data_IF_838038471468
#
_entry.id   IF_838038471468
#
_cell.length_a   1.000
_cell.length_b   1.000
_cell.length_c   1.000
_cell.angle_alpha   90.00
_cell.angle_beta   90.00
_cell.angle_gamma   90.00
#
_symmetry.space_group_name_H-M   'P 1'
#
loop_
_entity.id
_entity.type
_entity.pdbx_description
1 polymer ?
#
# COMPACT_ATOMS: atom_id res chain seq x y z
N UNK A 1 -1.75 12.73 -19.95
CA UNK A 1 -2.02 13.48 -20.96
C UNK A 1 -0.85 13.95 -21.48
N UNK A 2 -0.31 13.81 -22.52
CA UNK A 2 0.88 15.00 -22.90
C UNK A 2 0.63 15.73 -24.14
N UNK A 3 0.15 17.79 -24.26
CA UNK A 3 0.08 17.83 -25.29
C UNK A 3 1.42 17.67 -26.31
N UNK A 4 0.77 17.65 -27.51
CA UNK A 4 1.95 17.27 -28.50
C UNK A 4 2.20 18.08 -29.22
N UNK A 5 1.30 19.55 -29.09
CA UNK A 5 1.54 20.95 -30.18
C UNK A 5 0.17 21.56 -30.10
N UNK A 6 0.44 23.02 -30.40
CA UNK A 6 -0.57 23.75 -30.32
C UNK A 6 -0.65 25.00 -31.69
N UNK A 7 -1.60 25.13 -31.61
CA UNK A 7 -2.29 25.73 -33.11
C UNK A 7 -2.87 27.08 -32.60
N UNK A 8 -2.78 27.95 -33.17
CA UNK A 8 -3.54 29.41 -33.19
C UNK A 8 -5.00 29.23 -33.96
N UNK A 9 -6.08 29.27 -33.51
CA UNK A 9 -7.18 29.08 -34.06
C UNK A 9 -8.20 30.33 -34.47
N UNK A 10 -7.67 31.81 -33.72
CA UNK A 10 -8.12 32.64 -33.87
C UNK A 10 -8.33 33.72 -32.19
N UNK A 11 -8.71 35.02 -32.68
CA UNK A 11 -9.22 35.81 -31.48
C UNK A 11 -10.68 35.58 -31.41
N UNK A 12 -10.79 35.43 -30.12
CA UNK A 12 -12.66 35.55 -29.40
C UNK A 12 -12.50 36.59 -28.35
N UNK A 13 -13.15 37.64 -28.61
CA UNK A 13 -13.64 38.33 -27.07
C UNK A 13 -13.70 37.34 -25.87
N UNK A 14 -12.99 37.28 -24.84
CA UNK A 14 -13.39 36.78 -23.77
C UNK A 14 -14.06 38.06 -22.78
N UNK A 15 -14.98 37.79 -22.10
CA UNK A 15 -15.36 38.22 -21.44
C UNK A 15 -14.61 38.59 -19.84
N UNK A 16 -13.37 39.30 -19.86
CA UNK A 16 -13.02 39.38 -18.57
C UNK A 16 -13.47 39.88 -17.55
N UNK A 17 -13.77 39.00 -16.10
CA UNK A 17 -14.37 39.65 -15.23
C UNK A 17 -13.35 40.70 -14.51
N UNK A 18 -12.47 41.77 -15.44
CA UNK A 18 -12.15 43.23 -14.42
C UNK A 18 -12.86 43.51 -13.58
N UNK A 19 -12.39 44.00 -12.41
CA UNK A 19 -12.77 45.33 -11.66
C UNK A 19 -11.83 46.44 -12.32
N UNK A 20 -13.19 47.75 -12.65
CA UNK A 20 -12.94 48.75 -12.60
C UNK A 20 -11.67 49.98 -12.01
N UNK A 21 -11.38 49.04 -10.47
CA UNK A 21 -10.27 49.54 -9.73
C UNK A 21 -9.71 48.42 -8.79
N UNK A 22 -8.99 48.79 -7.82
CA UNK A 22 -8.23 47.74 -7.22
C UNK A 22 -9.08 47.60 -6.04
N UNK A 23 -10.19 46.85 -5.94
CA UNK A 23 -11.00 46.68 -4.98
C UNK A 23 -11.03 45.13 -4.96
N UNK A 24 -11.38 44.71 -3.60
CA UNK A 24 -11.30 43.62 -2.90
C UNK A 24 -13.15 44.14 -3.15
N UNK A 25 -13.34 42.16 -3.70
CA UNK A 25 -14.94 42.57 -3.84
C UNK A 25 -15.75 43.00 -3.11
N UNK A 26 -16.79 43.89 -3.23
CA UNK A 26 -17.20 44.75 -2.36
C UNK A 26 -18.69 44.51 -2.65
N UNK A 27 -19.41 43.48 -1.47
CA UNK A 27 -20.55 43.18 -1.57
C UNK A 27 -21.44 44.15 -1.40
N UNK A 28 -22.97 44.19 -1.62
CA UNK A 28 -24.13 45.15 -1.62
C UNK A 28 -24.48 45.68 -0.43
N UNK A 29 -24.04 44.91 0.75
CA UNK A 29 -23.85 45.45 2.35
C UNK A 29 -22.64 46.36 2.66
N UNK A 30 -21.67 46.63 1.76
CA UNK A 30 -20.43 47.16 2.34
C UNK A 30 -19.19 46.23 2.90
N UNK A 31 -19.74 45.01 2.62
CA UNK A 31 -18.40 44.07 3.42
C UNK A 31 -17.70 44.05 1.99
N UNK A 32 -16.13 43.63 2.45
CA UNK A 32 -15.24 43.06 1.75
C UNK A 32 -15.04 41.51 1.35
N UNK A 33 -15.48 40.90 0.21
CA UNK A 33 -14.82 39.96 -0.35
C UNK A 33 -13.58 39.45 -0.82
N UNK A 34 -13.02 39.97 0.73
CA UNK A 34 -11.16 39.41 0.48
C UNK A 34 -10.92 37.75 0.56
N UNK A 35 -11.77 36.87 0.82
CA UNK A 35 -11.84 35.66 0.70
C UNK A 35 -12.58 34.81 0.32
N UNK A 36 -13.26 35.23 -0.26
CA UNK A 36 -14.16 34.43 -1.31
C UNK A 36 -13.82 33.25 -2.25
N UNK A 37 -14.29 32.01 -1.60
CA UNK A 37 -14.11 30.65 -2.36
C UNK A 37 -14.82 30.30 -3.83
N UNK A 38 -14.36 29.46 -4.79
CA UNK A 38 -14.78 29.04 -6.06
C UNK A 38 -15.86 28.00 -5.56
N UNK A 39 -17.20 28.29 -5.69
CA UNK A 39 -18.06 27.20 -5.39
C UNK A 39 -18.34 26.14 -5.73
N UNK A 40 -17.73 26.29 -7.44
CA UNK A 40 -18.20 24.47 -8.01
C UNK A 40 -16.68 23.92 -7.38
N UNK A 41 -15.75 24.34 -7.21
CA UNK A 41 -14.52 23.86 -6.73
C UNK A 41 -14.46 23.12 -5.79
N UNK A 42 -15.18 24.07 -4.83
CA UNK A 42 -15.38 23.52 -3.32
C UNK A 42 -16.40 22.14 -3.15
N UNK A 43 -17.40 22.47 -4.00
CA UNK A 43 -18.56 21.42 -4.22
C UNK A 43 -18.16 19.89 -4.53
N UNK A 44 -17.22 20.19 -5.75
CA UNK A 44 -16.46 18.50 -6.05
C UNK A 44 -15.63 18.00 -5.15
N UNK A 45 -14.49 18.61 -4.45
CA UNK A 45 -14.19 18.51 -3.58
C UNK A 45 -14.51 17.75 -2.29
N UNK A 46 -15.71 18.69 -1.77
CA UNK A 46 -16.68 18.16 -0.50
C UNK A 46 -17.43 16.83 -1.08
N UNK A 47 -17.93 16.79 -2.49
CA UNK A 47 -18.30 15.77 -2.87
C UNK A 47 -17.68 14.31 -2.27
N UNK A 48 -16.42 14.22 -2.94
CA UNK A 48 -15.54 13.34 -2.78
C UNK A 48 -15.24 12.84 -0.94
N UNK A 49 -14.29 14.29 -0.35
CA UNK A 49 -14.80 13.94 1.05
C UNK A 49 -15.85 13.24 1.68
N UNK A 50 -17.06 13.72 1.57
CA UNK A 50 -17.92 13.08 1.45
C UNK A 50 -18.37 11.53 1.48
N UNK A 51 -18.05 11.21 0.02
CA UNK A 51 -17.90 9.76 -0.41
C UNK A 51 -16.88 8.98 0.48
N UNK A 52 -15.31 9.69 1.47
CA UNK A 52 -14.61 8.73 1.81
C UNK A 52 -14.61 9.25 3.22
N UNK A 53 -15.53 9.93 3.55
CA UNK A 53 -16.28 9.71 5.29
C UNK A 53 -17.47 8.81 5.29
N UNK A 54 -18.24 8.82 4.23
CA UNK A 54 -19.68 7.38 3.99
C UNK A 54 -18.55 6.07 4.08
N UNK A 55 -17.56 5.67 3.62
CA UNK A 55 -16.81 4.41 3.13
C UNK A 55 -16.09 4.65 4.79
N UNK A 56 -15.64 5.13 5.20
CA UNK A 56 -15.07 5.27 6.36
C UNK A 56 -16.09 4.84 7.94
N UNK A 57 -17.55 5.40 7.73
CA UNK A 57 -18.24 5.24 8.48
C UNK A 57 -18.83 3.94 8.23
N UNK A 58 -18.96 3.64 7.14
CA UNK A 58 -19.98 2.41 6.46
C UNK A 58 -19.14 0.71 6.59
N UNK A 59 -18.35 1.20 5.95
CA UNK A 59 -17.14 0.26 5.68
C UNK A 59 -15.85 0.38 6.44
N UNK A 60 -15.81 0.60 7.31
CA UNK A 60 -14.31 1.29 8.38
C UNK A 60 -12.68 0.11 7.40
N UNK A 61 -13.28 -0.88 7.89
CA UNK A 61 -12.35 -2.54 7.86
C UNK A 61 -11.51 -2.40 6.50
N UNK A 62 -12.48 -2.43 5.17
CA UNK A 62 -12.01 -2.24 4.15
C UNK A 62 -11.47 -0.73 3.84
N UNK A 63 -11.94 0.16 4.30
CA UNK A 63 -11.35 1.65 3.96
C UNK A 63 -10.06 1.62 4.68
N UNK A 64 -9.39 1.17 5.24
CA UNK A 64 -8.50 1.40 6.67
C UNK A 64 -7.68 0.64 5.75
N UNK A 65 -7.90 -0.71 5.39
CA UNK A 65 -6.96 -1.32 4.38
C UNK A 65 -7.05 -0.91 3.28
N UNK A 66 -7.58 -0.16 2.39
CA UNK A 66 -7.38 0.47 1.11
C UNK A 66 -6.50 1.90 1.18
N UNK A 67 -6.37 2.38 2.67
CA UNK A 67 -5.85 3.14 2.65
C UNK A 67 -4.40 3.10 3.39
N UNK A 68 -3.79 1.68 4.00
CA UNK A 68 -2.85 0.91 4.52
C UNK A 68 -2.33 0.66 2.67
N UNK A 69 -2.95 -0.05 2.24
CA UNK A 69 -2.21 -0.30 0.45
C UNK A 69 -2.00 1.13 -0.30
N UNK A 70 -2.64 2.34 -0.05
CA UNK A 70 -1.92 3.47 -0.97
C UNK A 70 -0.59 3.92 -0.26
N UNK A 71 -0.23 3.71 0.51
CA UNK A 71 0.48 4.35 1.38
C UNK A 71 1.24 3.21 2.16
N UNK A 72 1.50 2.08 1.40
CA UNK A 72 2.46 0.95 1.43
C UNK A 72 3.91 1.44 1.41
N UNK A 73 4.30 2.26 0.57
CA UNK A 73 5.73 2.54 0.07
C UNK A 73 6.00 3.73 1.16
N UNK A 74 5.10 4.22 2.27
CA UNK A 74 5.68 4.95 3.38
C UNK A 74 5.57 4.77 4.52
N UNK A 75 6.45 4.62 5.45
CA UNK A 75 6.41 3.51 6.46
C UNK A 75 5.96 3.84 7.43
N UNK A 76 6.10 5.29 7.81
CA UNK A 76 5.33 6.35 8.26
C UNK A 76 4.17 6.70 8.51
N UNK A 77 3.64 6.84 7.43
CA UNK A 77 2.40 6.90 7.43
C UNK A 77 2.06 5.40 7.35
N UNK A 78 2.18 4.31 7.59
CA UNK A 78 1.61 2.93 7.56
C UNK A 78 1.66 2.38 8.74
N UNK A 79 2.37 3.17 9.75
CA UNK A 79 2.73 2.63 11.20
C UNK A 79 1.30 3.64 12.15
N UNK A 80 0.90 5.32 11.31
CA UNK A 80 0.42 5.55 11.86
C UNK A 80 -1.31 5.25 11.58
N UNK A 81 -1.25 4.83 10.43
CA UNK A 81 -2.64 4.16 10.40
C UNK A 81 -2.92 2.91 10.90
N UNK A 82 -1.96 2.51 11.16
CA UNK A 82 -2.01 0.53 12.13
C UNK A 82 -2.61 1.18 13.43
N UNK A 83 -1.93 2.18 14.39
CA UNK A 83 -2.13 2.83 15.60
C UNK A 83 -4.19 3.10 15.63
N UNK A 84 -4.12 4.13 14.39
CA UNK A 84 -5.95 4.56 14.24
C UNK A 84 -6.55 3.29 13.81
N UNK A 85 -6.22 2.02 13.15
CA UNK A 85 -6.75 0.79 12.93
C UNK A 85 -7.09 0.37 15.01
N UNK A 86 -5.86 0.31 14.91
CA UNK A 86 -6.32 0.09 16.64
C UNK A 86 -7.02 0.84 17.85
N UNK A 87 -6.97 2.03 17.23
CA UNK A 87 -8.22 3.00 18.06
C UNK A 87 -9.06 2.72 17.94
N UNK A 88 -9.45 2.32 16.58
CA UNK A 88 -11.19 2.20 15.81
C UNK A 88 -11.57 0.49 16.47
N UNK A 89 -10.25 -0.54 16.77
CA UNK A 89 -10.80 -1.43 18.07
C UNK A 89 -10.81 -2.82 16.15
N UNK A 90 -9.84 -2.44 15.41
CA UNK A 90 -9.81 -2.67 14.10
C UNK A 90 -7.99 -3.58 14.42
N UNK A 91 -8.07 -4.98 14.06
CA UNK A 91 -6.85 -5.56 14.54
C UNK A 91 -6.35 -5.85 13.32
N UNK A 92 -4.82 -5.58 13.21
CA UNK A 92 -3.67 -5.84 11.47
C UNK A 92 -3.22 -6.65 12.49
N UNK A 93 -3.03 -7.77 11.64
CA UNK A 93 -2.54 -9.03 11.68
C UNK A 93 -1.11 -9.11 10.87
N UNK A 94 -0.05 -9.80 11.58
CA UNK A 94 1.18 -9.52 10.78
C UNK A 94 1.00 -10.48 9.62
N UNK A 95 1.87 -10.19 8.88
CA UNK A 95 2.15 -10.48 6.97
C UNK A 95 2.23 -12.27 7.24
N UNK A 96 1.71 -12.94 6.97
CA UNK A 96 2.06 -14.70 6.38
C UNK A 96 2.29 -14.79 4.97
N UNK A 97 3.28 -15.51 4.68
CA UNK A 97 3.34 -15.78 3.30
C UNK A 97 2.07 -16.84 2.95
N UNK A 98 1.68 -17.56 3.82
CA UNK A 98 0.64 -18.71 3.23
C UNK A 98 -0.83 -18.04 3.25
N UNK A 99 -0.82 -16.41 3.35
CA UNK A 99 -2.50 -15.79 3.44
C UNK A 99 -2.40 -14.46 2.86
N UNK A 100 -0.96 -13.63 3.38
CA UNK A 100 -1.06 -12.90 2.58
C UNK A 100 -0.97 -12.29 1.25
N UNK A 101 -1.63 -11.26 1.08
CA UNK A 101 -1.60 -10.92 -0.88
C UNK A 101 -0.22 -9.82 -0.63
N UNK A 102 -0.44 -8.71 -2.07
CA UNK A 102 -0.04 -7.91 -2.15
C UNK A 102 -0.13 -7.07 -1.38
N UNK A 103 -1.12 -6.29 -1.57
CA UNK A 103 -1.98 -5.41 -0.47
C UNK A 103 -2.71 -5.85 0.91
N UNK A 104 -2.68 -4.79 1.47
CA UNK A 104 -3.66 -4.87 2.78
C UNK A 104 -4.85 -5.61 2.69
N UNK A 105 -5.27 -6.57 3.38
CA UNK A 105 -6.76 -7.28 2.64
C UNK A 105 -7.45 -8.09 3.81
N UNK A 106 -8.70 -6.60 3.68
CA UNK A 106 -9.26 -6.88 4.79
C UNK A 106 -10.16 -8.56 4.99
N UNK A 107 -10.25 -9.20 5.92
CA UNK A 107 -10.54 -10.62 6.50
C UNK A 107 -11.50 -10.60 7.96
N UNK A 108 -12.79 -10.29 7.62
CA UNK A 108 -14.21 -9.91 8.42
C UNK A 108 -12.95 -8.84 9.43
N UNK A 109 -13.23 -8.68 10.55
CA UNK A 109 -12.97 -7.66 11.24
C UNK A 109 -11.54 -7.15 11.43
N UNK A 110 -10.76 -7.81 10.58
CA UNK A 110 -9.13 -7.64 10.71
C UNK A 110 -8.61 -6.97 9.42
N UNK A 111 -7.33 -6.98 9.44
CA UNK A 111 -6.65 -6.83 8.13
C UNK A 111 -5.40 -7.21 8.25
N UNK A 112 -5.10 -8.36 7.42
CA UNK A 112 -4.16 -9.11 7.01
C UNK A 112 -3.21 -7.87 6.28
N UNK A 113 -1.52 -8.04 6.94
CA UNK A 113 -0.49 -7.34 6.40
C UNK A 113 -0.21 -7.17 5.43
N UNK A 114 0.02 -6.28 4.18
CA UNK A 114 0.17 -6.67 2.33
C UNK A 114 1.42 -7.25 2.59
N UNK A 115 1.92 -7.73 1.96
CA UNK A 115 3.65 -8.24 2.11
C UNK A 115 4.36 -7.16 1.04
N UNK A 116 3.55 -5.98 0.25
CA UNK A 116 4.41 -4.89 -0.45
C UNK A 116 4.72 -4.01 0.87
N UNK A 117 3.93 -3.95 1.96
CA UNK A 117 4.38 -3.02 3.10
C UNK A 117 6.16 -3.59 3.53
N UNK A 118 6.63 -4.40 4.11
CA UNK A 118 7.44 -5.20 4.11
C UNK A 118 8.55 -4.58 3.80
N UNK A 119 9.54 -4.18 4.23
CA UNK A 119 10.90 -3.85 3.91
C UNK A 119 11.93 -4.43 3.22
N UNK A 120 12.56 -3.92 2.37
CA UNK A 120 13.65 -4.92 1.65
C UNK A 120 12.60 -6.07 0.97
N UNK A 121 11.84 -6.39 0.81
CA UNK A 121 10.65 -7.51 -0.48
C UNK A 121 10.59 -6.58 -1.55
N UNK A 122 11.28 -6.76 -2.69
CA UNK A 122 10.86 -6.67 -3.68
C UNK A 122 9.79 -6.88 -4.49
N UNK A 123 8.75 -5.65 -5.34
CA UNK A 123 7.49 -6.28 -5.82
C UNK A 123 7.85 -7.83 -6.90
N UNK A 124 8.92 -7.67 -7.22
CA UNK A 124 8.96 -8.92 -8.43
C UNK A 124 9.13 -9.92 -7.23
N UNK A 125 9.85 -9.93 -5.93
CA UNK A 125 9.74 -11.43 -4.87
C UNK A 125 8.44 -11.83 -4.69
N UNK A 126 7.29 -10.50 -4.50
CA UNK A 126 6.20 -10.96 -4.27
C UNK A 126 5.64 -11.76 -5.01
N UNK A 127 5.38 -11.36 -6.23
CA UNK A 127 4.95 -11.73 -7.47
C UNK A 127 5.15 -13.45 -7.53
N UNK A 128 6.38 -13.75 -7.61
CA UNK A 128 6.77 -14.65 -7.41
C UNK A 128 6.29 -15.76 -6.27
N UNK A 129 6.72 -15.50 -5.34
CA UNK A 129 5.82 -15.87 -3.47
C UNK A 129 4.60 -16.57 -3.91
N UNK A 130 3.83 -15.45 -4.71
CA UNK A 130 1.91 -15.72 -4.94
C UNK A 130 2.14 -16.66 -5.96
N UNK A 131 2.93 -16.54 -6.94
CA UNK A 131 2.76 -17.35 -8.27
C UNK A 131 3.24 -19.10 -7.90
N UNK A 132 4.15 -18.98 -6.79
CA UNK A 132 4.84 -20.22 -6.24
C UNK A 132 3.54 -20.68 -5.15
N UNK A 133 2.86 -19.96 -4.55
CA UNK A 133 2.15 -20.56 -3.79
C UNK A 133 0.37 -20.84 -4.56
N UNK A 134 0.49 -20.08 -5.64
CA UNK A 134 -0.70 -20.26 -6.39
C UNK A 134 -0.56 -22.00 -6.91
N UNK A 135 0.81 -22.05 -7.44
CA UNK A 135 1.00 -23.58 -8.45
C UNK A 135 1.35 -24.84 -7.25
N UNK A 136 2.11 -24.51 -6.45
CA UNK A 136 2.53 -25.86 -5.08
C UNK A 136 1.44 -25.35 -3.95
N UNK A 137 0.59 -24.74 -3.51
CA UNK A 137 -0.31 -24.79 -2.83
C UNK A 137 0.82 -24.12 -1.13
N UNK A 138 -0.09 -24.55 0.26
CA UNK A 138 0.91 -23.38 1.04
C UNK A 138 2.30 -24.21 0.94
N UNK A 139 3.40 -22.92 1.82
CA UNK A 139 4.88 -23.44 1.79
C UNK A 139 4.67 -24.26 3.36
N UNK A 140 5.21 -25.69 3.48
CA UNK A 140 5.21 -26.11 4.98
C UNK A 140 6.36 -25.75 5.58
N UNK A 141 7.47 -25.20 5.00
CA UNK A 141 8.98 -24.91 5.62
C UNK A 141 9.48 -23.89 5.24
N UNK A 142 10.89 -23.75 5.95
CA UNK A 142 11.72 -22.74 5.21
C UNK A 142 12.40 -22.81 4.03
N UNK A 143 12.67 -24.67 4.00
CA UNK A 143 13.37 -25.39 2.98
C UNK A 143 12.54 -25.15 1.77
N UNK A 144 11.16 -25.47 1.78
CA UNK A 144 10.61 -25.23 0.94
C UNK A 144 10.21 -24.35 0.06
N UNK A 145 10.21 -23.32 1.09
CA UNK A 145 9.93 -21.57 0.11
C UNK A 145 11.22 -21.43 -0.29
N UNK A 146 12.72 -22.02 0.00
CA UNK A 146 13.94 -21.14 -0.35
C UNK A 146 14.12 -22.16 -1.74
N UNK A 147 13.34 -23.62 -1.63
CA UNK A 147 13.13 -24.54 -3.03
C UNK A 147 12.37 -23.78 -4.08
N UNK A 148 11.20 -23.22 -3.41
CA UNK A 148 9.82 -23.46 -4.63
C UNK A 148 10.76 -21.80 -5.27
N UNK A 149 10.47 -20.87 -4.64
CA UNK A 149 10.87 -19.16 -4.95
C UNK A 149 11.59 -19.22 -6.10
N UNK A 150 12.88 -19.90 -6.38
CA UNK A 150 14.23 -19.90 -7.19
C UNK A 150 13.41 -20.59 -8.27
N UNK A 151 12.83 -22.09 -7.77
CA UNK A 151 12.58 -22.51 -9.21
C UNK A 151 10.95 -21.72 -10.23
N UNK A 152 10.59 -20.65 -9.70
CA UNK A 152 9.18 -20.71 -9.90
C UNK A 152 9.81 -19.52 -10.81
N UNK A 153 10.53 -18.66 -10.15
CA UNK A 153 11.60 -17.36 -10.48
C UNK A 153 12.52 -17.41 -11.88
N UNK A 154 12.74 -18.92 -11.94
CA UNK A 154 14.46 -19.18 -13.05
C UNK A 154 15.09 -18.36 -12.80
N UNK A 155 15.44 -17.49 -11.37
CA UNK A 155 16.39 -16.91 -11.08
C UNK A 155 17.10 -17.47 -9.82
N UNK A 156 18.33 -18.03 -8.80
CA UNK A 156 18.49 -18.10 -7.89
C UNK A 156 18.69 -16.96 -7.02
N UNK A 157 18.94 -15.59 -7.79
CA UNK A 157 19.39 -14.34 -6.95
C UNK A 157 18.05 -13.74 -6.24
N UNK A 158 17.17 -13.86 -6.95
CA UNK A 158 15.70 -13.54 -6.33
C UNK A 158 15.19 -13.59 -4.93
N UNK A 159 16.04 -14.74 -4.12
CA UNK A 159 16.52 -14.95 -2.86
C UNK A 159 17.63 -14.26 -2.74
N UNK A 160 16.88 -12.94 -1.65
CA UNK A 160 17.82 -12.14 -1.19
C UNK A 160 18.19 -12.41 0.18
N UNK A 161 18.97 -12.34 1.14
CA UNK A 161 19.15 -12.95 2.76
C UNK A 161 18.77 -11.43 3.13
N UNK A 162 18.54 -10.57 3.04
CA UNK A 162 18.09 -8.93 3.82
C UNK A 162 16.33 -9.22 3.19
N UNK A 163 16.18 -9.35 2.30
CA UNK A 163 14.50 -9.68 2.34
C UNK A 163 14.46 -11.17 2.96
N UNK A 164 14.67 -12.26 3.11
CA UNK A 164 14.53 -13.10 4.09
C UNK A 164 14.54 -12.70 5.46
N UNK A 165 15.39 -12.06 5.68
CA UNK A 165 15.91 -11.75 7.41
C UNK A 165 14.63 -10.79 7.54
N UNK A 166 13.84 -10.04 6.73
CA UNK A 166 12.99 -9.05 6.51
C UNK A 166 11.55 -9.77 7.19
N UNK A 167 11.58 -10.41 6.38
CA UNK A 167 10.21 -11.64 6.33
C UNK A 167 9.93 -12.42 7.37
N UNK A 168 11.19 -13.22 7.88
CA UNK A 168 11.32 -13.65 9.28
C UNK A 168 10.74 -12.62 10.51
N UNK A 169 11.62 -11.23 10.45
CA UNK A 169 11.63 -10.63 11.26
C UNK A 169 10.54 -9.89 11.51
N UNK A 170 9.47 -9.68 10.39
CA UNK A 170 7.93 -9.05 10.11
C UNK A 170 6.75 -10.59 10.88
N UNK A 171 7.27 -11.51 11.11
CA UNK A 171 6.49 -12.83 11.23
C UNK A 171 6.04 -13.14 9.99
N UNK A 172 6.41 -12.94 8.86
CA UNK A 172 5.87 -13.60 7.63
C UNK A 172 5.89 -14.44 7.59
N UNK A 173 6.83 -15.32 8.09
CA UNK A 173 7.40 -16.87 8.40
C UNK A 173 7.29 -18.18 9.22
N UNK A 174 6.10 -17.07 10.27
CA UNK A 174 6.01 -17.95 11.32
C UNK A 174 5.29 -18.92 11.17
N UNK A 175 4.19 -19.16 10.62
CA UNK A 175 3.28 -20.53 9.89
C UNK A 175 4.50 -21.54 9.57
N UNK A 176 5.80 -21.01 9.10
CA UNK A 176 6.62 -22.29 8.72
C UNK A 176 7.02 -23.04 9.40
N UNK A 177 7.21 -22.56 11.12
CA UNK A 177 8.06 -23.51 11.87
C UNK A 177 7.24 -23.69 12.97
N UNK A 178 6.87 -24.89 13.27
CA UNK A 178 6.10 -25.51 13.97
C UNK A 178 5.45 -24.92 15.59
N UNK A 179 6.80 -24.26 15.97
CA UNK A 179 6.65 -23.21 17.20
C UNK A 179 6.82 -22.10 16.73
N UNK A 180 6.45 -21.22 15.66
CA UNK A 180 6.76 -20.03 15.46
C UNK A 180 8.07 -19.29 16.29
N UNK A 181 9.06 -19.76 16.52
CA UNK A 181 10.37 -19.61 16.65
C UNK A 181 11.08 -18.66 15.64
N UNK A 182 10.68 -17.35 15.88
CA UNK A 182 11.44 -16.46 14.64
C UNK A 182 13.49 -16.46 14.50
N UNK A 183 13.69 -16.73 15.65
CA UNK A 183 14.90 -16.93 16.03
C UNK A 183 15.83 -18.17 15.64
N UNK A 184 14.97 -19.27 15.46
CA UNK A 184 15.42 -20.29 15.18
C UNK A 184 15.42 -20.44 13.79
N UNK A 185 14.79 -19.97 12.90
CA UNK A 185 14.52 -19.76 11.62
C UNK A 185 15.56 -18.58 11.19
N UNK A 186 15.89 -17.73 11.58
CA UNK A 186 16.97 -16.50 11.70
C UNK A 186 18.36 -17.41 11.77
N UNK A 187 18.68 -18.55 12.66
CA UNK A 187 19.49 -19.63 12.99
C UNK A 187 19.64 -20.15 11.51
N UNK A 188 18.85 -21.13 11.49
CA UNK A 188 18.66 -21.83 10.09
C UNK A 188 19.03 -21.25 8.92
N UNK A 189 18.42 -19.95 8.47
CA UNK A 189 18.63 -19.36 7.36
C UNK A 189 19.85 -19.59 6.79
N UNK A 190 21.17 -19.08 6.90
CA UNK A 190 22.71 -19.42 6.15
C UNK A 190 22.39 -20.57 5.53
N UNK A 191 22.19 -21.82 6.45
CA UNK A 191 22.31 -23.24 6.10
C UNK A 191 21.66 -23.52 4.91
N UNK A 192 20.06 -22.61 5.08
CA UNK A 192 19.00 -23.32 4.26
C UNK A 192 19.64 -23.13 2.86
N UNK A 193 19.47 -21.35 2.55
CA UNK A 193 20.22 -20.49 1.81
C UNK A 193 21.28 -21.12 1.22
N UNK A 194 22.62 -21.81 1.84
CA UNK A 194 23.48 -22.28 1.04
C UNK A 194 23.08 -23.29 0.77
N UNK A 195 22.38 -24.36 0.80
CA UNK A 195 22.09 -25.51 0.49
C UNK A 195 20.98 -25.90 -0.83
N UNK A 196 20.21 -24.43 -0.52
CA UNK A 196 19.05 -24.21 -1.71
C UNK A 196 20.00 -23.52 -3.23
N UNK A 197 20.88 -22.72 -2.56
CA UNK A 197 21.69 -22.06 -4.20
C UNK A 197 22.42 -23.65 -4.73
N UNK A 198 23.03 -24.24 -3.46
CA UNK A 198 23.98 -25.62 -4.53
C UNK A 198 23.09 -26.21 -5.02
N UNK A 199 21.91 -26.19 -5.24
CA UNK A 199 20.91 -26.95 -6.04
C UNK A 199 20.39 -26.70 -7.49
N UNK A 200 20.57 -25.46 -7.33
CA UNK A 200 20.06 -24.43 -8.29
C UNK A 200 21.02 -24.26 -9.66
#
# INVERSE_FOLDING_TARGET
>A
MKIVGRRLVGWQAVYDIGLAGDHNFLLANGAIAANCFNKSHSTAYGYVTYQTAFLKANFPVEYMAALLTANSGDQDKVQRYIATCLSMGIEVLPPDVNRSDIDFTPVGNKILFGLSAVRNVGQGMIEVILQARSEGGAFQSLGDFCERVPRVAGDSRILNRRALESLIACGAMDSLHPQRNCNQLLQDLPLVLEWAQGRA
#
